data_IF_567883495824
#
_entry.id   IF_567883495824
#
_cell.length_a   1.000
_cell.length_b   1.000
_cell.length_c   1.000
_cell.angle_alpha   90.00
_cell.angle_beta   90.00
_cell.angle_gamma   90.00
#
_symmetry.space_group_name_H-M   'P 1'
#
loop_
_entity.id
_entity.type
_entity.pdbx_description
1 polymer ?
#
# COMPACT_ATOMS: atom_id res chain seq x y z
N UNK A 1 -6.00 12.88 36.23
CA UNK A 1 -5.31 14.05 35.46
C UNK A 1 -4.40 13.02 34.12
N UNK A 2 -5.50 12.50 33.37
CA UNK A 2 -4.79 11.67 32.32
C UNK A 2 -4.43 12.79 30.79
N UNK A 3 -2.73 12.72 30.59
CA UNK A 3 -2.54 13.93 29.76
C UNK A 3 -3.00 13.32 28.80
N UNK A 4 -4.17 14.33 27.64
CA UNK A 4 -3.54 14.88 26.08
C UNK A 4 -2.77 13.73 25.64
N UNK A 5 -3.43 12.92 24.90
CA UNK A 5 -3.16 12.02 23.76
C UNK A 5 -3.77 12.96 22.12
N UNK A 6 -2.79 13.46 21.49
CA UNK A 6 -2.60 14.28 20.80
C UNK A 6 -4.30 14.36 19.28
N UNK A 7 -4.73 15.06 18.82
CA UNK A 7 -5.69 15.49 18.24
C UNK A 7 -5.31 14.77 16.92
N UNK A 8 -4.87 14.17 16.59
CA UNK A 8 -4.97 14.17 14.85
C UNK A 8 -5.32 12.45 14.56
N UNK A 9 -5.05 11.97 15.17
CA UNK A 9 -5.93 10.40 15.32
C UNK A 9 -7.76 10.18 14.92
N UNK A 10 -7.71 11.52 15.54
CA UNK A 10 -9.64 11.60 15.84
C UNK A 10 -10.11 12.30 14.43
N UNK A 11 -9.24 12.87 13.99
CA UNK A 11 -9.89 13.70 12.60
C UNK A 11 -10.13 12.95 11.53
N UNK A 12 -9.42 11.76 11.47
CA UNK A 12 -9.93 10.57 10.21
C UNK A 12 -11.47 9.65 10.33
N UNK A 13 -11.85 10.36 11.31
CA UNK A 13 -13.31 9.19 11.77
C UNK A 13 -14.60 9.97 11.02
N UNK A 14 -14.61 10.57 10.51
CA UNK A 14 -15.86 11.32 9.34
C UNK A 14 -16.81 10.56 8.70
N UNK A 15 -18.10 10.49 9.27
CA UNK A 15 -19.38 10.23 8.83
C UNK A 15 -19.59 10.99 7.71
N UNK A 16 -20.57 10.60 6.87
CA UNK A 16 -20.97 11.47 5.31
C UNK A 16 -21.33 12.63 5.64
N UNK A 17 -21.49 13.38 6.61
CA UNK A 17 -21.61 14.69 7.31
C UNK A 17 -20.60 15.57 7.97
N UNK A 18 -19.42 14.84 8.07
CA UNK A 18 -18.17 15.29 8.48
C UNK A 18 -18.37 15.45 10.28
N UNK A 19 -19.11 14.54 10.34
CA UNK A 19 -19.18 14.48 12.07
C UNK A 19 -18.08 12.92 12.14
N UNK A 20 -17.70 13.24 13.70
CA UNK A 20 -16.93 12.19 14.33
C UNK A 20 -17.41 10.55 14.65
N UNK A 21 -17.06 10.14 13.92
CA UNK A 21 -17.74 8.79 13.86
C UNK A 21 -17.73 8.42 15.73
N UNK A 22 -19.01 8.16 16.12
CA UNK A 22 -19.31 7.08 17.18
C UNK A 22 -18.08 5.90 17.76
N UNK A 23 -17.61 5.56 19.06
CA UNK A 23 -16.48 4.35 19.12
C UNK A 23 -17.38 3.13 18.51
N UNK A 24 -18.26 3.04 18.10
CA UNK A 24 -19.06 1.84 17.34
C UNK A 24 -18.90 1.65 16.28
N UNK A 25 -18.93 3.01 15.80
CA UNK A 25 -19.29 3.01 14.50
C UNK A 25 -17.27 3.33 13.71
N UNK A 26 -16.75 3.39 14.51
CA UNK A 26 -15.13 3.64 14.27
C UNK A 26 -14.71 2.08 14.18
N UNK A 27 -15.04 1.34 15.20
CA UNK A 27 -14.68 0.08 15.38
C UNK A 27 -15.41 -0.67 14.22
N UNK A 28 -16.48 -0.40 13.69
CA UNK A 28 -17.20 -1.01 12.74
C UNK A 28 -16.36 -0.65 11.20
N UNK A 29 -16.21 0.80 11.23
CA UNK A 29 -15.51 0.78 9.85
C UNK A 29 -13.57 0.51 9.68
N UNK A 30 -13.27 0.40 10.84
CA UNK A 30 -12.07 -0.80 11.11
C UNK A 30 -12.05 -1.93 10.77
N UNK A 31 -12.65 -2.66 11.46
CA UNK A 31 -12.86 -4.08 11.48
C UNK A 31 -13.90 -4.32 9.64
N UNK A 32 -14.28 -3.48 8.87
CA UNK A 32 -14.50 -3.77 7.40
C UNK A 32 -13.60 -3.33 6.54
N UNK A 33 -13.08 -2.34 7.06
CA UNK A 33 -11.63 -2.17 6.11
C UNK A 33 -10.57 -2.96 6.32
N UNK A 34 -10.44 -3.53 7.45
CA UNK A 34 -9.76 -4.74 7.58
C UNK A 34 -9.88 -6.47 7.26
N UNK A 35 -11.42 -6.20 7.23
CA UNK A 35 -11.89 -7.44 6.62
C UNK A 35 -12.01 -7.56 4.69
N UNK A 36 -12.38 -6.07 4.32
CA UNK A 36 -12.18 -6.12 3.10
C UNK A 36 -10.81 -6.30 2.09
N UNK A 37 -9.81 -5.86 2.75
CA UNK A 37 -8.07 -5.56 2.60
C UNK A 37 -7.41 -6.85 2.68
N UNK A 38 -7.44 -7.77 3.84
CA UNK A 38 -6.82 -8.91 4.18
C UNK A 38 -8.07 -10.01 3.26
N UNK A 39 -8.96 -9.93 3.43
CA UNK A 39 -10.10 -10.70 2.09
C UNK A 39 -9.77 -10.70 0.85
N UNK A 40 -9.40 -9.74 0.24
CA UNK A 40 -9.15 -9.35 -1.05
C UNK A 40 -7.78 -9.86 -1.59
N UNK A 41 -6.80 -9.69 -0.53
CA UNK A 41 -5.26 -9.89 -0.37
C UNK A 41 -4.83 -11.39 -0.47
N UNK A 42 -5.57 -11.95 0.74
CA UNK A 42 -5.33 -13.47 0.86
C UNK A 42 -6.14 -14.47 -0.70
N UNK A 43 -7.35 -13.90 -0.94
CA UNK A 43 -8.01 -15.05 -2.08
C UNK A 43 -6.89 -14.28 -3.26
N UNK A 44 -6.46 -12.70 -3.60
CA UNK A 44 -5.59 -13.12 -4.60
C UNK A 44 -4.06 -13.91 -4.74
N UNK A 45 -3.92 -13.72 -3.33
CA UNK A 45 -2.83 -14.70 -3.26
C UNK A 45 -2.73 -16.10 -3.51
N UNK A 46 -3.66 -16.92 -2.90
CA UNK A 46 -4.53 -18.24 -3.21
C UNK A 46 -4.86 -17.85 -4.20
N UNK A 47 -5.42 -17.30 -5.38
CA UNK A 47 -5.42 -17.96 -6.92
C UNK A 47 -5.02 -17.74 -7.59
N UNK A 48 -3.15 -16.86 -7.45
CA UNK A 48 -2.61 -16.73 -8.23
C UNK A 48 -1.43 -18.10 -8.72
N UNK A 49 -1.16 -19.01 -7.96
CA UNK A 49 -0.68 -20.21 -8.66
C UNK A 49 -1.55 -21.17 -9.76
N UNK A 50 -3.04 -20.62 -9.60
CA UNK A 50 -3.84 -21.51 -10.74
C UNK A 50 -4.65 -20.98 -11.56
N UNK A 51 -4.27 -19.14 -11.73
CA UNK A 51 -4.23 -18.28 -13.06
C UNK A 51 -4.41 -18.86 -14.16
N UNK A 52 -5.11 -18.72 -14.71
CA UNK A 52 -5.46 -19.20 -16.53
C UNK A 52 -5.33 -20.88 -16.13
N UNK A 53 -5.79 -21.47 -15.08
CA UNK A 53 -5.94 -22.92 -15.24
C UNK A 53 -7.53 -23.37 -15.61
N UNK A 54 -7.30 -24.42 -16.64
CA UNK A 54 -8.93 -24.75 -16.63
C UNK A 54 -9.14 -25.60 -15.42
N UNK A 55 -10.82 -25.35 -15.80
CA UNK A 55 -11.65 -25.75 -14.25
C UNK A 55 -11.89 -27.31 -14.21
N UNK A 56 -11.54 -28.09 -13.04
CA UNK A 56 -11.75 -29.33 -12.89
C UNK A 56 -10.26 -29.91 -13.15
N UNK A 57 -8.93 -29.43 -13.34
CA UNK A 57 -7.61 -29.79 -13.54
C UNK A 57 -6.73 -29.59 -12.73
N UNK A 58 -7.19 -28.97 -11.77
CA UNK A 58 -6.63 -28.78 -10.14
C UNK A 58 -7.57 -28.70 -8.90
N UNK A 59 -7.00 -29.01 -8.10
CA UNK A 59 -8.09 -28.63 -7.21
C UNK A 59 -6.89 -27.99 -5.88
N UNK A 60 -7.22 -26.40 -5.19
CA UNK A 60 -6.98 -25.75 -3.59
C UNK A 60 -7.29 -26.28 -3.37
N UNK A 61 -6.88 -26.17 -1.66
CA UNK A 61 -7.11 -26.90 -0.69
C UNK A 61 -6.62 -26.14 0.34
N UNK A 62 -6.37 -24.89 0.51
CA UNK A 62 -5.50 -24.51 0.85
C UNK A 62 -4.20 -23.36 0.81
N UNK A 63 -3.45 -22.46 1.61
CA UNK A 63 -2.48 -21.90 1.21
C UNK A 63 -1.12 -22.30 1.63
N UNK A 64 -0.79 -22.85 0.14
CA UNK A 64 0.51 -23.55 0.10
C UNK A 64 1.54 -22.76 -0.24
N UNK A 65 1.26 -21.12 -0.16
CA UNK A 65 2.72 -20.32 -0.46
C UNK A 65 3.05 -19.77 0.83
N UNK A 66 4.20 -20.15 0.92
CA UNK A 66 4.85 -19.40 1.96
C UNK A 66 5.08 -18.30 2.57
N UNK A 67 4.03 -17.80 3.68
CA UNK A 67 4.73 -16.63 3.78
C UNK A 67 5.32 -15.39 3.46
N UNK A 68 6.72 -15.58 3.17
CA UNK A 68 7.41 -15.19 2.59
C UNK A 68 7.58 -14.52 1.05
N UNK A 69 6.49 -15.14 0.36
CA UNK A 69 6.20 -15.10 -0.61
C UNK A 69 5.18 -14.83 -1.53
N UNK A 70 4.04 -14.80 -0.63
CA UNK A 70 2.39 -14.17 -0.07
C UNK A 70 2.55 -12.95 -0.56
N UNK A 71 2.84 -12.89 -1.88
CA UNK A 71 2.61 -11.58 -2.78
C UNK A 71 1.09 -10.69 -3.09
N UNK A 72 0.34 -9.79 -3.01
CA UNK A 72 -0.61 -9.79 -2.95
C UNK A 72 -0.79 -8.96 -3.99
N UNK A 73 -1.52 -9.34 -5.33
CA UNK A 73 -1.81 -8.11 -6.99
C UNK A 73 -1.38 -6.62 -6.28
N UNK A 74 -1.29 -6.61 -7.83
CA UNK A 74 -1.16 -4.59 -8.60
C UNK A 74 -2.67 -4.06 -7.86
N UNK A 75 -3.33 -5.35 -7.72
CA UNK A 75 -5.07 -4.71 -7.87
C UNK A 75 -5.46 -4.67 -6.41
N UNK A 76 -4.66 -5.15 -5.30
CA UNK A 76 -5.20 -5.27 -3.97
C UNK A 76 -4.12 -3.88 -3.58
N UNK A 77 -3.23 -3.56 -3.77
CA UNK A 77 -2.23 -2.58 -3.87
C UNK A 77 -2.97 -1.13 -4.47
N UNK A 78 -3.84 -1.07 -6.22
CA UNK A 78 -4.73 -0.60 -5.91
C UNK A 78 -5.60 0.57 -5.47
N UNK A 79 -6.19 -0.80 -4.93
CA UNK A 79 -7.33 -0.67 -3.95
C UNK A 79 -7.07 0.22 -2.39
N UNK A 80 -5.41 -0.04 -1.40
CA UNK A 80 -5.02 0.72 -0.80
C UNK A 80 -4.68 2.63 -1.45
N UNK A 81 -4.19 2.18 -2.92
CA UNK A 81 -3.99 3.92 -2.89
C UNK A 81 -5.37 4.42 -2.77
N UNK A 82 -6.37 3.79 -3.30
CA UNK A 82 -7.71 4.45 -3.28
C UNK A 82 -8.11 5.00 -1.78
N UNK A 83 -7.89 3.62 -1.11
CA UNK A 83 -8.15 3.95 0.56
C UNK A 83 -7.52 5.42 1.38
N UNK A 84 -5.76 5.70 0.85
CA UNK A 84 -5.28 6.29 0.81
C UNK A 84 -5.19 7.89 0.41
N UNK A 85 -5.39 7.95 -0.98
CA UNK A 85 -6.43 9.02 -1.28
C UNK A 85 -7.53 9.11 -0.45
N UNK A 86 -8.39 8.86 -0.55
CA UNK A 86 -9.92 9.40 0.00
C UNK A 86 -9.29 9.65 1.50
N UNK A 87 -8.90 8.74 2.33
CA UNK A 87 -8.36 9.13 3.46
C UNK A 87 -7.47 10.70 3.98
N UNK A 88 -6.36 10.89 2.77
CA UNK A 88 -5.75 11.95 2.91
C UNK A 88 -6.45 12.94 2.31
N UNK A 89 -7.58 12.99 1.13
CA UNK A 89 -8.84 14.08 1.03
C UNK A 89 -9.63 14.04 1.83
N UNK A 90 -9.95 14.47 2.91
CA UNK A 90 -11.12 14.32 3.48
C UNK A 90 -12.51 13.41 3.36
N UNK A 91 -12.15 12.74 2.81
CA UNK A 91 -12.68 11.91 1.83
C UNK A 91 -13.65 12.18 0.76
N UNK A 92 -12.75 13.30 0.37
CA UNK A 92 -12.97 13.56 -1.19
C UNK A 92 -12.38 12.99 -2.41
N UNK A 93 -13.24 12.61 -3.51
CA UNK A 93 -12.66 12.00 -4.47
C UNK A 93 -12.20 12.71 -5.77
N UNK A 94 -10.21 13.01 -5.52
CA UNK A 94 -9.33 13.56 -6.27
C UNK A 94 -9.04 12.60 -7.20
N UNK A 95 -9.48 12.67 -8.26
CA UNK A 95 -9.39 11.67 -9.55
C UNK A 95 -8.30 11.74 -10.17
N UNK A 96 -7.26 12.94 -9.80
CA UNK A 96 -5.61 12.93 -9.97
C UNK A 96 -4.99 12.50 -8.86
N UNK A 97 -4.93 12.63 -7.58
CA UNK A 97 -4.50 12.35 -6.96
C UNK A 97 -4.23 10.31 -6.87
N UNK A 98 -5.80 9.86 -7.02
CA UNK A 98 -5.35 8.27 -7.07
C UNK A 98 -5.20 8.24 -8.26
N UNK A 99 -4.89 8.62 -9.09
CA UNK A 99 -3.58 8.44 -10.23
C UNK A 99 -2.27 8.27 -10.43
N UNK A 100 -2.46 9.34 -9.91
CA UNK A 100 -0.74 9.94 -9.25
C UNK A 100 -0.48 9.01 -8.78
N UNK A 101 -0.80 8.61 -7.30
CA UNK A 101 -0.29 7.29 -6.87
C UNK A 101 -0.80 5.88 -7.35
N UNK A 102 -1.51 5.13 -8.32
CA UNK A 102 -1.68 4.53 -9.18
C UNK A 102 -0.12 3.87 -10.10
N UNK A 103 0.26 5.52 -10.85
CA UNK A 103 1.41 5.38 -11.42
C UNK A 103 2.57 5.13 -10.02
N UNK A 104 2.89 5.37 -8.95
CA UNK A 104 3.29 5.02 -7.83
C UNK A 104 3.79 3.68 -7.55
N UNK A 105 2.46 3.47 -7.59
CA UNK A 105 2.06 1.68 -7.27
C UNK A 105 3.06 0.81 -7.97
N UNK A 106 2.77 1.10 -9.47
CA UNK A 106 3.28 0.27 -10.42
C UNK A 106 4.24 0.62 -10.82
N UNK A 107 4.93 1.51 -10.92
CA UNK A 107 6.20 1.96 -11.16
C UNK A 107 7.45 1.60 -10.22
N UNK A 108 7.15 1.90 -8.90
CA UNK A 108 7.69 2.35 -8.05
C UNK A 108 7.47 1.56 -6.66
N UNK A 109 6.30 0.65 -6.94
CA UNK A 109 5.90 -0.63 -5.85
C UNK A 109 5.34 0.36 -4.50
N UNK A 110 4.49 1.58 -4.45
CA UNK A 110 3.82 2.02 -3.51
C UNK A 110 3.27 0.71 -2.80
N UNK A 111 2.54 0.74 -1.12
CA UNK A 111 1.97 -0.05 -0.57
C UNK A 111 2.28 -1.04 -0.91
N UNK A 112 3.68 -1.49 -1.04
CA UNK A 112 4.06 -3.23 -1.34
C UNK A 112 5.41 -3.31 -0.19
N UNK A 113 5.83 -4.62 0.09
CA UNK A 113 6.93 -4.59 1.01
C UNK A 113 8.10 -3.85 1.40
N UNK A 114 8.65 -4.10 -0.09
CA UNK A 114 9.87 -3.39 -0.45
C UNK A 114 10.01 -2.55 -1.30
N UNK A 115 8.67 -1.59 -1.89
CA UNK A 115 8.35 -0.71 -2.72
C UNK A 115 9.47 -1.71 -4.08
N UNK A 116 8.49 -2.60 -4.81
CA UNK A 116 8.99 -3.14 -5.63
C UNK A 116 7.27 -3.21 -6.42
N UNK A 117 7.62 -3.22 -7.65
CA UNK A 117 6.24 -3.40 -8.12
C UNK A 117 5.29 -4.55 -8.21
N UNK A 118 4.33 -4.47 -7.88
CA UNK A 118 3.53 -5.57 -7.11
C UNK A 118 3.20 -6.77 -8.67
N UNK A 119 2.77 -8.16 -8.06
CA UNK A 119 2.31 -9.05 -9.58
C UNK A 119 1.33 -8.68 -10.02
N UNK A 120 1.99 -8.27 -11.53
CA UNK A 120 0.77 -7.75 -12.86
C UNK A 120 0.91 -6.08 -13.29
N UNK A 121 1.95 -5.60 -12.40
CA UNK A 121 1.93 -3.96 -12.38
C UNK A 121 2.57 -3.74 -13.40
N UNK A 122 3.42 -4.61 -14.46
CA UNK A 122 3.68 -3.60 -15.96
C UNK A 122 2.16 -4.32 -16.35
N UNK A 123 1.88 -5.52 -16.72
CA UNK A 123 0.45 -5.10 -17.45
C UNK A 123 -0.21 -4.58 -17.49
N UNK A 124 -0.04 -3.86 -15.65
CA UNK A 124 -1.51 -3.17 -15.79
C UNK A 124 -1.05 -1.69 -16.09
N UNK A 125 0.57 -1.50 -16.08
CA UNK A 125 1.00 0.22 -16.52
C UNK A 125 1.03 0.26 -17.80
N UNK A 126 1.06 -0.80 -18.51
CA UNK A 126 1.05 -0.81 -20.28
C UNK A 126 -0.28 -0.31 -20.49
N UNK A 127 -1.37 -0.76 -19.55
CA UNK A 127 -2.71 -0.83 -20.35
C UNK A 127 -3.75 0.41 -20.16
N UNK A 128 -2.48 0.83 -19.01
CA UNK A 128 -3.47 2.43 -17.98
C UNK A 128 -2.73 3.52 -19.31
N UNK A 129 -1.25 3.03 -19.91
CA UNK A 129 -0.60 3.85 -20.86
C UNK A 129 -0.94 4.24 -22.23
N UNK A 130 -1.22 2.80 -22.81
CA UNK A 130 -2.10 2.36 -24.22
C UNK A 130 -3.32 2.59 -24.15
N UNK A 131 -4.05 2.85 -23.02
CA UNK A 131 -5.45 2.85 -23.00
C UNK A 131 -6.36 2.12 -24.02
N UNK A 132 -5.27 0.89 -24.05
CA UNK A 132 -6.02 -0.84 -23.91
C UNK A 132 -7.04 -1.40 -23.63
N UNK A 133 -7.95 -2.38 -23.84
CA UNK A 133 -8.78 -3.22 -23.40
C UNK A 133 -7.49 -4.79 -22.99
N UNK A 134 -6.70 -4.81 -22.58
CA UNK A 134 -6.45 -5.50 -21.32
C UNK A 134 -7.57 -6.76 -21.29
N UNK A 135 -7.68 -7.74 -21.46
CA UNK A 135 -8.44 -8.73 -20.40
C UNK A 135 -8.23 -8.58 -19.01
N UNK A 136 -7.28 -8.00 -18.42
CA UNK A 136 -6.58 -7.36 -16.89
C UNK A 136 -6.95 -6.29 -16.08
N UNK A 137 -7.55 -5.79 -17.11
CA UNK A 137 -7.79 -4.36 -16.70
C UNK A 137 -9.37 -3.99 -16.33
N UNK A 138 -10.31 -4.21 -16.50
CA UNK A 138 -11.60 -4.75 -16.15
C UNK A 138 -12.02 -5.24 -15.27
N UNK A 139 -11.66 -6.44 -14.35
CA UNK A 139 -12.15 -6.62 -13.25
C UNK A 139 -11.18 -6.04 -11.75
N UNK A 140 -10.27 -5.67 -12.25
CA UNK A 140 -9.37 -4.80 -11.41
C UNK A 140 -10.21 -3.55 -11.02
N UNK A 141 -11.13 -2.64 -11.57
CA UNK A 141 -12.00 -1.71 -11.25
C UNK A 141 -12.70 -1.99 -9.99
N UNK A 142 -13.60 -3.35 -9.89
CA UNK A 142 -14.13 -3.75 -8.94
C UNK A 142 -13.48 -3.95 -7.52
N UNK A 143 -12.49 -3.98 -7.16
CA UNK A 143 -11.27 -3.67 -6.38
C UNK A 143 -11.12 -2.24 -5.94
N UNK A 144 -10.70 -1.23 -7.21
CA UNK A 144 -9.84 -0.56 -6.72
C UNK A 144 -11.25 0.74 -6.33
N UNK A 145 -12.86 0.41 -6.88
CA UNK A 145 -14.10 1.02 -5.89
C UNK A 145 -14.22 0.48 -4.69
N UNK A 146 -14.20 -0.59 -4.62
CA UNK A 146 -14.70 -1.23 -2.89
C UNK A 146 -14.76 -0.07 -2.21
N UNK A 147 -13.29 0.45 -1.59
CA UNK A 147 -13.50 1.87 -0.70
C UNK A 147 -14.44 2.21 -0.37
N UNK A 148 -15.19 2.82 -1.37
CA UNK A 148 -16.30 3.79 -1.47
C UNK A 148 -17.47 3.14 -1.29
N UNK A 149 -17.39 2.29 -0.83
CA UNK A 149 -18.88 1.70 0.19
C UNK A 149 -18.54 2.31 1.57
N UNK A 150 -17.36 2.11 1.96
CA UNK A 150 -17.15 2.79 3.38
C UNK A 150 -17.21 4.37 3.83
N UNK A 151 -17.24 4.87 2.71
CA UNK A 151 -17.02 6.61 2.47
C UNK A 151 -18.11 7.66 1.56
N UNK A 152 -19.50 6.85 2.43
CA UNK A 152 -20.59 7.65 0.73
C UNK A 152 -20.48 7.68 -0.51
N UNK A 153 -19.44 7.64 -0.65
CA UNK A 153 -18.74 7.90 -2.64
C UNK A 153 -20.12 7.97 -3.38
N UNK A 154 -20.61 8.83 -3.99
CA UNK A 154 -21.87 8.43 -4.56
C UNK A 154 -21.38 7.86 -6.21
N UNK A 155 -22.73 7.40 -7.04
CA UNK A 155 -22.76 6.56 -7.98
C UNK A 155 -21.78 7.53 -8.96
N UNK A 156 -21.78 8.39 -9.27
CA UNK A 156 -21.29 9.58 -10.66
C UNK A 156 -19.47 9.38 -10.19
N UNK A 157 -19.17 9.68 -8.70
CA UNK A 157 -18.12 9.35 -8.05
C UNK A 157 -17.19 7.88 -8.86
N UNK A 158 -17.96 6.98 -8.01
CA UNK A 158 -17.57 5.30 -8.39
C UNK A 158 -17.46 5.33 -10.14
N UNK A 159 -18.21 5.77 -10.71
CA UNK A 159 -17.96 5.18 -12.29
C UNK A 159 -16.71 5.87 -12.69
N UNK A 160 -16.28 7.45 -11.99
CA UNK A 160 -15.47 8.02 -12.23
C UNK A 160 -13.96 7.36 -11.72
N UNK A 161 -14.23 6.66 -11.02
CA UNK A 161 -13.36 5.99 -10.64
C UNK A 161 -12.70 4.78 -11.31
N UNK A 162 -13.75 4.23 -11.11
CA UNK A 162 -13.85 2.96 -12.41
C UNK A 162 -13.18 3.47 -13.45
N UNK A 163 -13.42 4.23 -14.42
CA UNK A 163 -12.30 4.88 -15.77
C UNK A 163 -11.58 5.58 -15.24
N UNK A 164 -10.89 5.24 -14.22
CA UNK A 164 -9.24 5.57 -14.41
C UNK A 164 -8.69 4.73 -15.12
N UNK A 165 -9.31 3.73 -14.92
CA UNK A 165 -8.85 2.66 -16.32
C UNK A 165 -9.51 2.73 -17.35
N UNK A 166 -9.36 2.18 -18.89
CA UNK A 166 -9.93 1.60 -19.52
C UNK A 166 -11.49 1.07 -19.01
N UNK A 167 -12.31 1.48 -19.70
CA UNK A 167 -13.67 1.07 -18.28
C UNK A 167 -14.59 0.84 -19.57
N UNK A 168 -15.16 0.10 -20.00
CA UNK A 168 -17.11 0.19 -20.57
C UNK A 168 -17.84 0.34 -19.79
N UNK A 169 -19.44 0.71 -20.28
CA UNK A 169 -20.43 0.95 -19.09
C UNK A 169 -20.75 -0.26 -18.44
N UNK A 170 -20.47 -0.91 -19.23
CA UNK A 170 -20.72 -2.61 -18.24
C UNK A 170 -20.58 -2.62 -17.30
N UNK A 171 -18.80 -2.29 -17.35
CA UNK A 171 -17.97 -2.24 -16.20
C UNK A 171 -18.08 -1.57 -15.04
N UNK A 172 -18.47 -0.23 -15.57
CA UNK A 172 -19.21 0.68 -14.45
C UNK A 172 -20.14 0.27 -13.92
N UNK A 173 -21.31 0.08 -14.58
CA UNK A 173 -22.48 -0.86 -13.81
C UNK A 173 -22.26 -1.98 -13.15
N UNK A 174 -21.15 -2.67 -13.34
CA UNK A 174 -21.21 -3.51 -12.17
C UNK A 174 -19.81 -3.10 -11.01
N UNK A 175 -19.37 -2.50 -11.49
CA UNK A 175 -18.32 -1.31 -9.95
C UNK A 175 -19.38 -0.74 -9.26
N UNK A 176 -20.50 0.08 -9.47
CA UNK A 176 -21.80 0.22 -9.22
C UNK A 176 -22.46 -0.03 -8.08
N UNK A 177 -22.64 -1.59 -8.69
CA UNK A 177 -23.52 -2.32 -7.77
C UNK A 177 -22.92 -3.29 -6.83
N UNK A 178 -21.70 -2.87 -7.18
CA UNK A 178 -20.58 -4.34 -6.39
C UNK A 178 -20.17 -2.94 -5.12
N UNK A 179 -20.39 -2.18 -4.84
CA UNK A 179 -20.48 -0.86 -3.99
C UNK A 179 -21.55 -0.98 -3.20
N UNK A 180 -22.57 -1.14 -4.14
CA UNK A 180 -24.23 -1.19 -3.32
C UNK A 180 -24.11 -2.98 -2.44
N UNK A 181 -23.63 -3.71 -3.20
CA UNK A 181 -23.60 -4.58 -2.45
C UNK A 181 -22.80 -5.13 -1.08
N UNK A 182 -21.79 -4.71 -1.15
CA UNK A 182 -20.83 -4.23 -0.40
C UNK A 182 -21.16 -3.83 0.94
N UNK A 183 -21.92 -2.40 0.85
CA UNK A 183 -23.05 -1.51 1.93
C UNK A 183 -23.88 -2.22 2.36
N UNK A 184 -24.98 -3.07 1.87
CA UNK A 184 -26.34 -3.63 2.05
C UNK A 184 -25.35 -4.65 2.86
N UNK A 185 -24.08 -5.35 2.52
CA UNK A 185 -23.69 -6.69 3.58
C UNK A 185 -22.87 -5.42 4.72
N UNK A 186 -22.49 -4.50 4.64
CA UNK A 186 -21.99 -3.91 6.06
C UNK A 186 -23.08 -3.69 6.96
N UNK A 187 -24.25 -3.74 6.24
CA UNK A 187 -25.43 -3.10 7.03
C UNK A 187 -25.77 -4.62 7.88
N UNK A 188 -25.39 -5.72 7.66
CA UNK A 188 -25.95 -7.21 8.18
C UNK A 188 -26.62 -7.95 7.35
N UNK A 189 -27.09 -7.19 6.55
CA UNK A 189 -28.46 -8.00 5.48
C UNK A 189 -28.13 -9.49 4.90
N UNK A 190 -28.50 -10.28 5.24
CA UNK A 190 -28.31 -11.83 4.93
C UNK A 190 -27.88 -11.41 2.98
N UNK A 191 -27.04 -12.27 3.16
CA UNK A 191 -26.64 -12.63 1.71
C UNK A 191 -27.53 -12.56 0.49
N UNK A 192 -28.02 -13.80 0.90
CA UNK A 192 -29.23 -14.14 -0.09
C UNK A 192 -30.32 -12.73 -0.62
N UNK A 193 -30.87 -12.57 0.37
CA UNK A 193 -31.73 -11.27 0.22
C UNK A 193 -31.46 -10.33 -0.57
N UNK A 194 -29.82 -9.58 -0.07
CA UNK A 194 -29.28 -8.45 -0.73
C UNK A 194 -28.80 -8.76 -2.40
N UNK A 195 -28.31 -9.75 -2.63
CA UNK A 195 -27.93 -10.22 -3.78
C UNK A 195 -29.84 -10.72 -4.74
N UNK A 196 -30.60 -10.87 -4.32
CA UNK A 196 -31.98 -10.30 -4.71
C UNK A 196 -32.47 -9.02 -4.94
N UNK A 197 -31.75 -8.36 -3.94
CA UNK A 197 -32.02 -7.10 -4.36
C UNK A 197 -31.47 -5.86 -5.01
N UNK A 198 -30.34 -6.74 -5.68
CA UNK A 198 -29.38 -6.22 -6.61
C UNK A 198 -29.59 -7.18 -7.66
N UNK A 199 -30.68 -7.63 -7.64
CA UNK A 199 -31.08 -8.57 -9.32
C UNK A 199 -29.84 -9.92 -9.52
N UNK A 200 -29.38 -10.59 -8.56
CA UNK A 200 -28.78 -11.81 -8.68
C UNK A 200 -29.77 -12.85 -7.95
N UNK A 201 -31.03 -12.58 -8.25
CA UNK A 201 -31.77 -13.77 -7.72
C UNK A 201 -31.67 -15.12 -8.12
N UNK A 202 -31.32 -15.95 -6.92
CA UNK A 202 -31.29 -17.50 -7.12
C UNK A 202 -29.80 -17.99 -7.99
N UNK A 203 -29.10 -17.30 -7.91
CA UNK A 203 -27.61 -17.48 -8.37
C UNK A 203 -27.19 -18.56 -7.69
N UNK A 204 -27.21 -18.85 -6.10
CA UNK A 204 -27.11 -20.06 -5.72
C UNK A 204 -27.18 -20.99 -5.96
N UNK A 205 -28.68 -21.50 -6.94
CA UNK A 205 -29.35 -22.78 -7.57
C UNK A 205 -28.39 -22.63 -8.63
N UNK A 206 -27.53 -22.39 -9.30
CA UNK A 206 -27.06 -22.08 -10.41
C UNK A 206 -25.71 -23.22 -10.46
N UNK A 207 -26.06 -24.33 -10.93
CA UNK A 207 -24.74 -25.02 -11.54
C UNK A 207 -23.43 -24.35 -11.68
N UNK A 208 -22.53 -25.33 -10.79
CA UNK A 208 -21.03 -24.17 -11.61
C UNK A 208 -20.50 -24.28 -12.59
N UNK A 209 -20.83 -25.19 -13.69
CA UNK A 209 -20.92 -25.13 -15.11
C UNK A 209 -21.45 -24.08 -16.12
N UNK A 210 -22.65 -23.32 -15.25
CA UNK A 210 -23.51 -21.94 -15.84
C UNK A 210 -22.15 -20.94 -15.19
N UNK A 211 -21.17 -20.84 -14.37
CA UNK A 211 -20.18 -19.63 -14.02
C UNK A 211 -19.16 -19.22 -15.02
N UNK A 212 -18.98 -18.30 -15.47
CA UNK A 212 -18.03 -18.11 -16.13
C UNK A 212 -16.90 -17.18 -15.66
N UNK A 213 -15.93 -18.13 -15.81
CA UNK A 213 -14.36 -17.58 -14.87
C UNK A 213 -13.15 -17.45 -16.13
N UNK A 214 -13.30 -18.49 -17.00
CA UNK A 214 -12.59 -18.22 -18.53
C UNK A 214 -12.94 -17.04 -19.67
N UNK A 215 -11.83 -16.23 -20.26
CA UNK A 215 -12.79 -14.94 -20.96
C UNK A 215 -13.27 -14.32 -20.18
N UNK A 216 -13.89 -14.59 -19.12
CA UNK A 216 -14.74 -13.30 -18.09
C UNK A 216 -14.26 -11.93 -18.16
N UNK A 217 -16.00 -11.39 -18.26
CA UNK A 217 -15.42 -9.15 -17.90
C UNK A 217 -15.90 -9.68 -16.80
N UNK A 218 -15.68 -8.02 -16.17
CA UNK A 218 -16.31 -7.49 -14.93
C UNK A 218 -16.89 -8.14 -14.23
N UNK A 219 -18.42 -7.94 -14.99
CA UNK A 219 -19.58 -8.89 -14.76
C UNK A 219 -19.38 -10.33 -14.46
N UNK A 220 -19.06 -10.73 -15.60
CA UNK A 220 -18.73 -12.03 -15.17
C UNK A 220 -17.83 -12.73 -13.81
N UNK A 221 -17.11 -11.75 -13.38
CA UNK A 221 -16.05 -12.23 -12.20
C UNK A 221 -16.34 -11.62 -10.92
N UNK A 222 -17.69 -10.51 -11.36
CA UNK A 222 -18.94 -9.97 -10.01
C UNK A 222 -19.50 -11.34 -9.92
N UNK A 223 -20.25 -11.91 -10.89
CA UNK A 223 -21.42 -13.09 -10.63
C UNK A 223 -20.35 -14.40 -10.17
N UNK A 224 -19.48 -14.58 -10.63
CA UNK A 224 -18.78 -15.61 -9.98
C UNK A 224 -18.60 -15.82 -8.37
N UNK A 225 -17.72 -14.42 -8.03
CA UNK A 225 -17.69 -14.15 -6.59
C UNK A 225 -18.94 -14.09 -5.91
N UNK A 226 -20.23 -13.45 -6.34
CA UNK A 226 -21.53 -13.74 -5.52
C UNK A 226 -21.78 -15.29 -5.55
N UNK A 227 -21.37 -16.11 -6.56
CA UNK A 227 -22.45 -17.21 -6.29
C UNK A 227 -21.07 -18.10 -5.39
N UNK A 228 -19.93 -17.81 -4.78
CA UNK A 228 -19.23 -18.66 -3.91
C UNK A 228 -20.17 -18.07 -2.80
N UNK A 229 -19.78 -17.01 -2.57
CA UNK A 229 -20.31 -15.83 -1.29
C UNK A 229 -21.98 -16.21 -1.18
N UNK A 230 -22.30 -16.77 -1.76
CA UNK A 230 -24.24 -17.12 -1.63
C UNK A 230 -24.07 -19.04 -1.67
N UNK A 231 -23.29 -19.81 -1.74
CA UNK A 231 -23.21 -20.46 -1.67
C UNK A 231 -22.14 -21.38 -0.52
N UNK A 232 -21.47 -20.67 0.37
CA UNK A 232 -20.87 -20.97 0.94
C UNK A 232 -21.12 -20.04 2.11
N UNK A 233 -20.79 -20.96 3.65
CA UNK A 233 -20.56 -20.31 4.84
C UNK A 233 -19.64 -19.74 6.03
N UNK A 234 -18.32 -20.17 5.13
CA UNK A 234 -17.16 -19.37 6.07
C UNK A 234 -16.12 -18.79 4.50
N UNK A 235 -15.08 -17.72 5.49
CA UNK A 235 -14.46 -16.92 4.70
C UNK A 235 -13.52 -18.17 3.38
N UNK A 236 -13.11 -19.05 4.25
CA UNK A 236 -12.11 -19.94 3.43
C UNK A 236 -12.74 -20.90 2.46
N UNK A 237 -13.85 -21.55 2.90
CA UNK A 237 -14.79 -22.24 1.23
C UNK A 237 -15.27 -21.27 0.60
N UNK A 238 -15.16 -20.06 0.57
CA UNK A 238 -15.67 -19.15 -0.16
C UNK A 238 -14.88 -18.56 -1.31
N UNK A 239 -13.36 -18.54 -1.05
CA UNK A 239 -12.25 -18.41 -1.40
C UNK A 239 -11.69 -19.30 -2.47
N UNK A 240 -11.55 -20.25 -1.32
CA UNK A 240 -11.42 -22.10 -2.20
C UNK A 240 -12.05 -21.78 -2.94
N UNK A 241 -13.67 -22.11 -3.06
CA UNK A 241 -14.79 -22.24 -3.94
C UNK A 241 -14.31 -21.24 -5.53
N UNK A 242 -13.79 -19.93 -4.98
CA UNK A 242 -13.92 -18.98 -6.25
C UNK A 242 -12.44 -19.61 -7.34
N UNK A 243 -11.25 -19.93 -6.21
CA UNK A 243 -10.11 -20.27 -7.02
C UNK A 243 -10.55 -21.62 -7.57
N UNK A 244 -11.13 -22.67 -6.99
CA UNK A 244 -11.42 -23.81 -7.79
C UNK A 244 -12.50 -23.80 -9.36
N UNK A 245 -12.95 -22.59 -9.09
CA UNK A 245 -13.81 -22.32 -10.63
C UNK A 245 -12.69 -22.14 -11.46
N UNK A 246 -11.09 -21.81 -11.39
CA UNK A 246 -10.37 -21.92 -12.50
C UNK A 246 -10.47 -20.58 -13.39
N UNK A 247 -9.74 -20.83 -14.68
CA UNK A 247 -9.95 -19.07 -15.37
C UNK A 247 -9.12 -17.87 -14.81
N UNK A 248 -10.04 -17.03 -14.79
CA UNK A 248 -9.35 -15.65 -13.73
C UNK A 248 -9.34 -15.48 -12.29
N UNK A 249 -8.73 -17.03 -12.06
CA UNK A 249 -8.78 -17.32 -10.73
C UNK A 249 -9.00 -16.48 -9.23
N UNK A 250 -7.21 -15.59 -9.87
CA UNK A 250 -6.34 -14.46 -8.86
C UNK A 250 -7.73 -13.23 -8.86
N UNK A 251 -8.51 -13.09 -9.63
CA UNK A 251 -9.17 -11.94 -9.74
C UNK A 251 -10.53 -12.60 -8.85
N UNK A 252 -11.45 -13.66 -8.97
CA UNK A 252 -12.35 -14.02 -9.06
C UNK A 252 -12.17 -14.38 -7.23
N UNK A 253 -11.11 -14.95 -6.92
CA UNK A 253 -10.75 -14.98 -5.54
C UNK A 253 -10.58 -13.77 -5.08
N UNK A 254 -9.94 -12.79 -5.20
CA UNK A 254 -10.18 -11.36 -5.17
C UNK A 254 -11.05 -10.97 -4.16
N UNK A 255 -12.01 -10.68 -5.27
CA UNK A 255 -13.12 -10.54 -5.10
C UNK A 255 -14.12 -10.73 -4.24
N UNK A 256 -14.12 -12.43 -4.27
CA UNK A 256 -14.99 -13.06 -3.40
C UNK A 256 -14.60 -13.09 -2.20
N UNK A 257 -13.12 -12.76 -1.91
CA UNK A 257 -12.42 -12.45 -0.60
C UNK A 257 -12.56 -10.96 0.01
N UNK A 258 -13.14 -9.98 -1.14
CA UNK A 258 -13.48 -8.86 -0.33
C UNK A 258 -14.71 -9.14 0.38
N UNK A 259 -15.70 -9.82 -0.80
CA UNK A 259 -16.93 -9.90 -0.41
C UNK A 259 -17.15 -10.62 1.30
N UNK A 260 -16.57 -11.85 0.75
CA UNK A 260 -15.81 -12.82 2.72
C UNK A 260 -15.60 -12.38 3.62
N UNK A 261 -14.64 -11.25 4.13
CA UNK A 261 -14.04 -10.37 4.47
C UNK A 261 -14.85 -9.65 5.35
N UNK A 262 -15.57 -8.64 4.33
CA UNK A 262 -16.70 -7.73 5.07
C UNK A 262 -17.68 -8.93 5.49
N UNK A 263 -18.21 -9.65 5.16
CA UNK A 263 -19.65 -10.69 5.66
C UNK A 263 -18.65 -11.59 7.78
N UNK A 264 -17.66 -12.50 6.88
CA UNK A 264 -17.21 -13.16 8.52
C UNK A 264 -16.30 -12.39 9.02
N UNK A 265 -16.34 -11.66 8.72
CA UNK A 265 -15.30 -10.25 9.42
C UNK A 265 -13.71 -11.03 10.04
N UNK A 266 -12.74 -10.06 10.54
CA UNK A 266 -11.67 -10.57 11.05
C UNK A 266 -11.24 -10.50 11.85
N UNK A 267 -12.16 -11.89 12.55
CA UNK A 267 -11.70 -12.37 13.99
C UNK A 267 -10.90 -13.41 13.88
N UNK A 268 -10.25 -13.45 14.87
CA UNK A 268 -9.14 -14.97 15.43
C UNK A 268 -10.29 -15.99 16.15
N UNK A 269 -11.42 -15.47 16.74
CA UNK A 269 -11.96 -16.26 17.62
C UNK A 269 -13.61 -16.45 16.73
N UNK A 270 -13.38 -16.28 15.79
CA UNK A 270 -14.73 -16.93 14.99
C UNK A 270 -13.94 -17.82 13.44
N UNK A 271 -14.50 -19.17 14.02
CA UNK A 271 -14.20 -20.42 13.19
C UNK A 271 -14.63 -20.11 11.40
N UNK A 272 -15.29 -19.09 11.57
CA UNK A 272 -16.07 -18.79 9.90
C UNK A 272 -14.84 -17.43 9.24
N UNK A 273 -14.44 -16.97 10.06
CA UNK A 273 -13.43 -15.63 9.69
C UNK A 273 -12.19 -16.10 8.91
N UNK A 274 -11.16 -15.15 8.38
CA UNK A 274 -10.03 -15.25 7.73
C UNK A 274 -9.37 -15.79 8.55
N UNK A 275 -8.49 -17.25 7.94
CA UNK A 275 -7.55 -17.79 8.71
C UNK A 275 -6.80 -17.01 8.82
N UNK A 276 -6.05 -17.09 10.44
CA UNK A 276 -4.98 -16.36 10.56
C UNK A 276 -3.59 -16.52 10.22
N UNK A 277 -3.35 -18.01 10.22
CA UNK A 277 -2.02 -18.15 9.36
C UNK A 277 -2.06 -17.71 7.71
N UNK A 278 -3.58 -17.28 7.38
CA UNK A 278 -3.29 -16.71 5.56
C UNK A 278 -2.94 -15.34 6.13
N UNK A 279 -3.13 -14.77 6.65
CA UNK A 279 -2.80 -13.38 6.85
C UNK A 279 -1.42 -12.44 6.72
N UNK A 280 -0.41 -13.40 7.61
CA UNK A 280 0.95 -13.30 7.55
C UNK A 280 1.70 -13.40 6.08
N UNK A 281 1.58 -12.26 5.31
CA UNK A 281 2.10 -11.53 4.28
C UNK A 281 3.11 -10.15 4.18
N UNK A 282 4.19 -10.02 3.09
CA UNK A 282 4.83 -8.94 3.46
C UNK A 282 3.91 -8.19 3.08
N UNK A 283 3.96 -6.52 3.50
CA UNK A 283 3.48 -5.49 2.75
C UNK A 283 1.68 -5.51 4.12
N UNK A 284 1.68 -6.50 4.67
CA UNK A 284 0.34 -5.95 5.33
C UNK A 284 0.36 -4.98 6.55
N UNK A 285 1.60 -4.48 6.87
CA UNK A 285 1.65 -3.29 7.38
C UNK A 285 1.42 -2.41 6.97
N UNK A 286 0.90 -1.87 5.52
CA UNK A 286 0.48 -1.17 5.13
C UNK A 286 -1.22 -0.76 5.51
N UNK A 287 -1.82 -2.44 5.48
CA UNK A 287 -3.09 -2.02 5.64
C UNK A 287 -3.71 -0.93 6.84
N UNK A 288 -3.75 -1.30 7.76
CA UNK A 288 -3.87 -0.68 9.42
C UNK A 288 -3.41 0.80 8.90
N UNK A 289 -2.22 0.98 8.12
CA UNK A 289 -1.87 3.07 8.45
C UNK A 289 -2.67 3.65 7.18
N UNK A 290 -2.56 2.53 6.28
CA UNK A 290 -3.88 3.62 4.97
C UNK A 290 -4.99 3.65 5.90
N UNK A 291 -6.00 2.58 6.79
CA UNK A 291 -7.21 3.10 7.04
C UNK A 291 -6.99 4.00 8.12
N UNK A 292 -6.06 4.31 9.02
CA UNK A 292 -5.72 4.85 9.86
C UNK A 292 -4.87 6.63 9.11
N UNK A 293 -5.13 7.01 7.71
CA UNK A 293 -4.57 7.84 6.83
C UNK A 293 -3.16 8.06 7.60
N UNK A 294 -1.80 7.25 8.02
CA UNK A 294 -1.17 7.65 8.75
C UNK A 294 -0.16 6.77 7.31
N UNK A 295 -0.25 6.31 6.44
CA UNK A 295 0.39 5.48 5.03
C UNK A 295 1.29 7.22 4.39
N UNK A 296 1.26 8.07 4.38
CA UNK A 296 2.13 9.19 4.10
C UNK A 296 3.08 9.54 5.34
N UNK A 297 2.48 8.98 6.94
CA UNK A 297 3.41 9.76 8.11
C UNK A 297 4.47 8.31 8.19
N UNK A 298 4.91 7.40 7.67
CA UNK A 298 6.28 6.49 7.37
C UNK A 298 7.26 6.80 6.28
N UNK A 299 6.07 7.38 4.81
CA UNK A 299 6.41 7.75 3.69
C UNK A 299 6.91 9.38 3.52
N UNK A 300 6.62 10.46 3.94
CA UNK A 300 6.99 11.94 4.15
C UNK A 300 8.70 11.73 4.23
N UNK A 301 9.44 11.56 4.01
CA UNK A 301 11.08 11.89 3.78
C UNK A 301 11.43 12.63 4.99
N UNK A 302 10.40 14.14 4.68
CA UNK A 302 11.12 15.08 5.80
C UNK A 302 10.81 15.52 7.34
N UNK A 303 9.10 14.07 7.22
CA UNK A 303 8.91 13.57 8.46
C UNK A 303 10.20 12.39 9.14
N UNK A 304 10.76 11.82 8.46
CA UNK A 304 11.82 10.84 8.69
C UNK A 304 12.99 11.49 8.58
N UNK A 305 13.28 12.26 7.94
CA UNK A 305 14.34 13.45 8.61
C UNK A 305 14.36 13.89 9.85
N UNK A 306 12.84 14.21 10.18
CA UNK A 306 12.74 14.75 11.55
C UNK A 306 12.79 14.13 12.57
N UNK A 307 12.53 12.54 12.85
CA UNK A 307 12.33 11.18 13.54
C UNK A 307 14.04 11.32 13.34
N UNK A 308 14.47 10.93 12.72
CA UNK A 308 15.89 10.87 12.74
C UNK A 308 16.34 11.53 13.40
N UNK A 309 16.70 12.81 13.00
CA UNK A 309 17.26 13.91 14.04
C UNK A 309 16.81 13.97 15.51
N UNK A 310 15.81 13.24 15.79
CA UNK A 310 15.05 13.63 17.23
C UNK A 310 15.99 12.31 17.77
N UNK A 311 16.07 11.21 16.96
CA UNK A 311 16.89 10.02 17.15
C UNK A 311 18.37 9.76 17.15
N UNK A 312 18.53 10.94 16.91
CA UNK A 312 20.15 11.09 16.44
C UNK A 312 20.83 12.30 17.91
N UNK A 313 20.15 13.13 17.81
CA UNK A 313 20.17 14.14 18.91
C UNK A 313 19.79 13.49 20.57
N UNK A 314 19.02 12.39 20.50
CA UNK A 314 18.63 11.59 21.85
C UNK A 314 19.37 10.62 22.05
N UNK A 315 20.45 10.30 21.09
CA UNK A 315 21.51 8.76 21.14
C UNK A 315 22.30 9.08 22.42
N UNK A 316 21.89 8.23 22.92
CA UNK A 316 23.20 7.96 24.38
C UNK A 316 24.41 7.12 23.81
N UNK A 317 23.95 5.83 22.79
CA UNK A 317 24.75 4.66 22.13
C UNK A 317 24.29 4.31 21.23
N UNK A 318 25.04 3.20 20.43
CA UNK A 318 24.82 2.61 19.18
C UNK A 318 23.47 2.76 18.27
N UNK A 319 22.92 2.01 19.77
CA UNK A 319 21.44 1.95 19.25
C UNK A 319 20.56 2.62 18.92
N UNK A 320 20.69 3.67 19.17
CA UNK A 320 19.85 5.05 18.96
C UNK A 320 20.52 6.08 17.69
N UNK A 321 21.52 5.57 17.35
CA UNK A 321 22.68 5.96 15.83
C UNK A 321 22.13 5.05 14.65
N UNK A 322 21.99 3.80 15.26
CA UNK A 322 21.65 2.69 13.88
C UNK A 322 19.98 3.17 13.90
N UNK A 323 19.37 3.15 14.80
CA UNK A 323 17.54 3.90 14.30
C UNK A 323 17.24 5.11 13.55
N UNK A 324 18.60 5.96 14.15
CA UNK A 324 18.43 7.18 13.03
C UNK A 324 19.22 6.96 11.33
N UNK A 325 19.97 5.87 11.37
CA UNK A 325 20.58 5.62 10.25
C UNK A 325 19.32 5.35 9.26
N UNK A 326 18.64 4.14 9.56
CA UNK A 326 17.83 3.04 9.31
C UNK A 326 16.24 4.55 8.81
N UNK A 327 16.01 5.34 9.96
CA UNK A 327 14.97 6.19 9.16
C UNK A 327 15.44 7.37 8.04
N UNK A 328 17.37 7.60 8.26
CA UNK A 328 17.23 8.57 6.89
C UNK A 328 17.58 7.50 5.81
N UNK A 329 17.58 6.40 6.16
CA UNK A 329 17.94 5.50 4.73
C UNK A 329 16.61 5.24 3.71
N UNK A 330 15.54 5.33 4.80
CA UNK A 330 14.13 5.02 4.37
C UNK A 330 14.12 5.95 3.43
N UNK A 331 13.95 7.47 4.25
CA UNK A 331 14.24 8.38 3.54
C UNK A 331 14.50 8.92 1.65
N UNK A 332 15.98 8.62 2.06
CA UNK A 332 16.56 8.59 0.90
C UNK A 332 16.70 7.26 -0.12
N UNK A 333 15.85 6.58 0.20
CA UNK A 333 15.27 5.37 -0.87
C UNK A 333 14.06 6.26 -1.57
N UNK A 334 13.02 6.80 -0.41
CA UNK A 334 11.65 7.79 -1.07
C UNK A 334 12.39 8.51 -2.27
N UNK A 335 12.87 9.29 -1.85
CA UNK A 335 13.64 10.74 -2.32
C UNK A 335 14.07 10.25 -3.60
N UNK A 336 15.02 9.12 -3.86
CA UNK A 336 15.51 9.11 -4.78
C UNK A 336 15.23 8.88 -5.82
N UNK A 337 13.70 8.51 -6.29
CA UNK A 337 12.88 7.93 -6.66
C UNK A 337 12.09 9.15 -7.71
N UNK A 338 12.23 10.57 -6.95
CA UNK A 338 11.83 11.99 -7.03
C UNK A 338 13.17 12.76 -7.61
N UNK A 339 14.11 12.40 -7.41
CA UNK A 339 15.36 13.08 -7.48
C UNK A 339 15.63 13.22 -9.06
N UNK A 340 15.01 14.11 -10.03
CA UNK A 340 14.97 14.18 -11.30
C UNK A 340 15.83 15.55 -11.32
N UNK A 341 16.28 15.77 -12.91
CA UNK A 341 16.39 16.98 -12.93
C UNK A 341 15.18 17.97 -13.34
N UNK A 342 14.09 17.72 -13.71
CA UNK A 342 13.16 19.14 -13.18
C UNK A 342 12.66 19.27 -11.55
N UNK A 343 13.67 18.25 -10.62
CA UNK A 343 12.98 18.71 -9.06
C UNK A 343 14.52 19.08 -8.25
N UNK A 344 14.47 20.43 -8.12
CA UNK A 344 16.05 20.77 -7.26
C UNK A 344 15.42 20.66 -6.13
N UNK A 345 14.22 20.52 -5.46
CA UNK A 345 14.06 20.48 -3.99
C UNK A 345 14.01 18.52 -3.67
N UNK A 346 13.85 18.15 -4.22
CA UNK A 346 14.02 16.35 -4.66
C UNK A 346 15.89 16.32 -4.41
N UNK A 347 16.40 16.53 -5.21
CA UNK A 347 17.80 16.82 -5.17
C UNK A 347 18.17 17.69 -3.83
N UNK A 348 18.33 18.90 -3.03
CA UNK A 348 18.32 19.69 -2.11
C UNK A 348 18.21 18.15 -0.82
N UNK A 349 16.72 17.42 -1.16
CA UNK A 349 16.86 17.01 0.48
C UNK A 349 17.73 15.66 0.14
N UNK A 350 18.18 14.79 -0.79
CA UNK A 350 19.01 13.98 -1.21
C UNK A 350 20.46 14.32 -0.38
N UNK A 351 20.60 15.57 -0.68
CA UNK A 351 21.96 16.27 0.05
C UNK A 351 21.77 16.23 1.88
N UNK A 352 20.77 16.92 2.05
CA UNK A 352 20.69 17.21 3.64
C UNK A 352 20.29 15.38 4.00
N UNK A 353 19.78 14.20 3.74
CA UNK A 353 20.18 13.60 4.56
C UNK A 353 21.36 12.17 4.39
N UNK A 354 22.03 12.58 3.23
CA UNK A 354 23.37 12.05 3.09
C UNK A 354 24.21 13.03 4.04
N UNK A 355 24.21 14.00 4.10
CA UNK A 355 24.79 14.61 5.35
C UNK A 355 24.65 13.93 6.38
N UNK A 356 23.29 14.24 7.36
CA UNK A 356 22.78 13.45 8.34
C UNK A 356 23.37 12.18 8.68
N UNK A 357 23.12 11.08 7.45
CA UNK A 357 23.70 10.66 7.61
C UNK A 357 25.58 9.97 7.39
N UNK A 358 26.38 10.71 6.93
CA UNK A 358 27.91 11.35 7.44
C UNK A 358 27.88 11.58 8.58
N UNK A 359 27.23 12.41 9.12
CA UNK A 359 27.55 12.66 10.68
C UNK A 359 27.38 11.44 11.93
N UNK A 360 26.12 10.76 11.59
CA UNK A 360 26.01 9.92 12.39
C UNK A 360 27.06 8.69 12.33
N UNK A 361 27.92 8.69 10.97
CA UNK A 361 28.97 7.45 10.73
C UNK A 361 29.90 7.90 11.58
N UNK A 362 30.14 9.11 11.35
CA UNK A 362 31.13 10.34 12.44
C UNK A 362 30.83 9.66 13.48
N UNK A 363 29.94 9.80 14.26
CA UNK A 363 29.75 10.03 15.56
C UNK A 363 29.57 8.83 16.25
N UNK A 364 29.33 7.48 15.58
CA UNK A 364 29.17 6.14 15.61
C UNK A 364 31.01 5.53 15.58
N UNK A 365 31.69 6.14 14.89
CA UNK A 365 33.08 5.95 14.75
C UNK A 365 34.08 6.40 16.16
N UNK A 366 33.33 7.32 16.70
CA UNK A 366 33.67 7.96 18.16
C UNK A 366 33.49 7.40 19.08
N UNK A 367 32.50 6.70 19.45
CA UNK A 367 32.03 5.45 20.22
C UNK A 367 33.34 4.53 21.08
N UNK A 368 33.13 4.50 22.14
CA UNK A 368 34.02 3.28 22.53
C UNK A 368 34.03 1.96 22.15
N UNK A 369 35.20 1.33 21.67
CA UNK A 369 35.12 0.22 21.07
C UNK A 369 35.63 -0.33 21.79
N UNK A 370 35.33 -2.14 22.13
CA UNK A 370 35.64 -3.63 23.00
C UNK A 370 36.87 -3.31 22.53
N UNK A 371 37.65 -3.99 23.64
CA UNK A 371 38.83 -4.45 23.54
C UNK A 371 39.56 -5.45 22.73
N UNK A 372 38.19 -6.47 22.14
CA UNK A 372 38.12 -7.16 21.53
C UNK A 372 38.11 -7.19 20.13
N UNK A 373 37.54 -5.81 19.37
CA UNK A 373 36.93 -5.10 18.17
C UNK A 373 38.67 -5.00 17.46
N UNK A 374 38.53 -5.59 16.19
CA UNK A 374 39.93 -4.97 15.28
C UNK A 374 39.09 -3.58 14.79
N UNK A 375 40.01 -2.19 14.47
CA UNK A 375 39.91 -1.44 14.07
C UNK A 375 39.43 -2.17 12.49
N UNK A 376 38.54 -1.75 11.77
CA UNK A 376 37.90 -2.01 10.62
C UNK A 376 37.78 -0.52 9.74
N UNK A 377 37.68 0.68 10.04
CA UNK A 377 37.39 2.00 9.48
C UNK A 377 36.48 1.97 8.77
N UNK A 378 35.30 1.19 8.99
CA UNK A 378 34.14 0.71 7.98
C UNK A 378 32.94 2.30 8.12
N UNK A 379 33.48 2.63 9.46
CA UNK A 379 32.76 4.03 9.85
C UNK A 379 33.14 5.41 9.26
N UNK A 380 34.11 5.15 9.39
CA UNK A 380 35.24 6.29 8.79
C UNK A 380 34.79 6.57 7.17
N UNK A 381 35.14 5.56 6.64
CA UNK A 381 34.59 5.31 4.80
C UNK A 381 32.79 5.58 4.66
N UNK A 382 32.05 4.99 5.26
CA UNK A 382 30.94 5.47 5.06
C UNK A 382 30.55 6.75 5.21
N UNK A 383 31.11 7.28 6.48
CA UNK A 383 31.10 8.84 6.83
C UNK A 383 31.25 9.71 5.57
N UNK A 384 32.74 9.35 5.12
CA UNK A 384 33.54 10.24 3.88
C UNK A 384 32.78 10.14 2.99
N UNK A 385 32.22 8.85 2.47
CA UNK A 385 31.51 8.60 1.53
C UNK A 385 29.77 9.75 1.41
N UNK A 386 29.43 9.23 2.46
CA UNK A 386 28.17 10.25 2.39
C UNK A 386 28.29 11.46 2.35
N UNK A 387 29.22 12.30 2.81
CA UNK A 387 29.92 13.62 2.81
C UNK A 387 30.15 13.77 1.76
N UNK A 388 30.61 12.70 0.76
CA UNK A 388 31.03 13.39 -0.75
C UNK A 388 29.67 13.42 -1.43
N UNK A 389 28.71 12.57 -1.43
CA UNK A 389 27.57 12.39 -1.46
C UNK A 389 26.56 13.67 -1.96
N UNK A 390 26.60 14.27 -0.43
CA UNK A 390 25.91 15.44 -0.12
C UNK A 390 26.11 16.67 -0.70
N UNK A 391 27.75 16.70 -0.49
CA UNK A 391 28.17 17.77 -1.30
C UNK A 391 27.84 17.71 -2.90
N UNK A 392 28.33 16.99 -4.21
CA UNK A 392 27.50 16.67 -5.05
C UNK A 392 26.06 16.92 -5.27
N UNK A 393 25.35 16.05 -4.53
CA UNK A 393 24.04 16.74 -4.88
C UNK A 393 23.45 18.29 -4.44
N UNK A 394 24.03 18.74 -3.20
CA UNK A 394 23.83 20.02 -3.10
C UNK A 394 24.78 21.19 -4.21
N UNK A 395 25.40 20.82 -4.62
CA UNK A 395 25.86 21.45 -6.46
C UNK A 395 25.43 21.18 -7.16
N UNK A 396 24.80 20.06 -7.18
CA UNK A 396 24.00 19.91 -8.75
C UNK A 396 22.16 20.57 -8.47
N UNK A 397 22.00 20.34 -7.24
CA UNK A 397 20.39 21.27 -6.91
C UNK A 397 20.88 22.76 -7.11
N UNK A 398 22.08 23.17 -6.95
CA UNK A 398 22.12 24.56 -7.31
C UNK A 398 22.43 25.07 -8.64
N UNK A 399 22.64 23.74 -9.30
CA UNK A 399 22.86 24.58 -10.74
C UNK A 399 21.59 24.01 -11.60
N UNK A 400 20.69 23.36 -10.93
CA UNK A 400 19.33 23.30 -11.29
C UNK A 400 18.14 24.47 -10.90
N UNK A 401 18.70 25.93 -10.19
CA UNK A 401 18.24 26.75 -10.39
C UNK A 401 17.42 27.21 -9.25
N UNK A 402 17.50 26.32 -7.87
CA UNK A 402 17.04 26.96 -6.20
C UNK A 402 17.44 28.48 -6.23
N UNK A 403 16.01 29.12 -5.74
CA UNK A 403 16.88 30.61 -5.08
C UNK A 403 16.22 31.20 -3.73
N UNK A 404 16.38 31.68 -3.15
CA UNK A 404 15.99 31.96 -1.79
C UNK A 404 16.74 31.48 -0.77
N UNK A 405 15.73 30.67 0.19
CA UNK A 405 16.65 30.50 1.46
C UNK A 405 16.38 29.24 0.75
N UNK A 406 16.17 27.92 -0.30
CA UNK A 406 16.84 26.60 -0.40
C UNK A 406 18.14 26.77 -1.11
N UNK A 407 18.82 27.91 -1.65
CA UNK A 407 20.25 27.91 -2.36
C UNK A 407 20.73 28.07 -1.30
N UNK A 408 20.47 28.92 -0.23
CA UNK A 408 21.31 29.13 1.11
C UNK A 408 21.87 28.12 1.57
N UNK A 409 20.77 26.73 1.97
CA UNK A 409 20.35 26.33 2.92
C UNK A 409 21.60 24.92 1.74
N UNK A 410 21.50 24.76 0.52
CA UNK A 410 22.20 24.05 -0.44
C UNK A 410 23.86 24.06 -0.48
N UNK A 411 24.24 25.59 -0.24
CA UNK A 411 25.32 26.43 0.01
C UNK A 411 26.17 25.75 1.32
N UNK A 412 25.44 25.84 2.12
CA UNK A 412 25.69 25.94 3.48
C UNK A 412 25.63 24.08 3.48
N UNK A 413 25.03 23.24 3.13
CA UNK A 413 25.22 21.52 3.32
C UNK A 413 26.44 21.45 2.64
N UNK A 414 26.99 22.02 1.17
CA UNK A 414 28.04 21.85 0.47
C UNK A 414 28.78 22.02 1.07
N UNK A 415 29.25 22.63 1.96
CA UNK A 415 30.43 23.62 2.66
C UNK A 415 30.88 22.69 4.22
N UNK A 416 29.48 21.86 4.85
CA UNK A 416 29.58 21.36 5.74
C UNK A 416 30.23 19.91 5.14
N UNK A 417 29.46 19.53 4.25
CA UNK A 417 30.21 18.23 3.84
C UNK A 417 31.56 18.51 3.14
N UNK A 418 32.17 19.22 2.49
CA UNK A 418 33.19 19.66 2.18
C UNK A 418 34.18 19.44 3.29
N UNK A 419 34.02 20.18 4.31
CA UNK A 419 34.27 19.74 5.28
C UNK A 419 34.75 18.49 5.90
N UNK A 420 33.59 18.04 6.36
CA UNK A 420 33.48 16.74 6.38
C UNK A 420 34.33 15.41 5.91
N UNK A 421 34.32 15.71 4.42
CA UNK A 421 34.86 14.54 3.54
C UNK A 421 36.56 15.14 3.56
N UNK A 422 36.65 16.10 3.89
CA UNK A 422 38.62 16.36 4.80
C UNK A 422 38.84 16.03 5.87
N UNK A 423 38.12 15.96 6.88
CA UNK A 423 38.11 15.21 8.24
C UNK A 423 38.19 13.94 7.52
N UNK A 424 37.33 13.24 7.44
CA UNK A 424 37.59 11.95 7.42
C UNK A 424 38.92 11.27 6.47
N UNK A 425 38.88 11.97 5.25
CA UNK A 425 40.16 11.82 4.49
C UNK A 425 41.60 11.89 5.43
N UNK A 426 41.37 12.82 6.81
CA UNK A 426 42.48 12.95 7.41
C UNK A 426 42.87 12.02 8.28
N UNK A 427 41.62 11.35 8.85
CA UNK A 427 41.31 10.52 9.84
C UNK A 427 42.07 8.99 9.22
N UNK A 428 41.68 9.06 7.74
CA UNK A 428 41.56 7.24 7.18
C UNK A 428 43.29 7.57 6.47
N UNK A 429 44.19 8.63 6.54
CA UNK A 429 45.37 8.78 5.69
C UNK A 429 45.94 8.25 7.29
N UNK A 430 45.51 8.49 8.60
CA UNK A 430 46.19 7.41 9.59
C UNK A 430 45.97 5.76 10.16
N UNK A 431 45.51 5.45 8.72
CA UNK A 431 45.06 3.82 8.52
C UNK A 431 46.34 3.32 8.34
#
# INVERSE_FOLDING_TARGET
MAKTTDSTALSAMLADDGTILEDDQAHAYIHYSLGLLYGAAVGSILGQPYHGKQRGTFTCTGMDTPPAKRMYSARTALMLATFDSLTSHDVQVDLKDMLDRYAMCLAGGDYTPNLVPPFGAKDLARAFEENTDADDMDSGALLRVAPCAMFGIDDEQVRAIASLAPADQDTELACVRFVHILRDLMLGNPVRETLTGHGYDRIWERGTDTIITDGGTTKDILEAALWCMSTTDAYDDCVLTAVNLGGKTAWTAAVAGALAGIVYLFDDELDEGIPADWTSMPGAQWFPQVIAGTANDEGDPEKLMREGDLMREGASGRDGYEKALELYRNAVSIVFNHATADNPQAVLLVAALHERIGIVHESISKLPRSAFAKRTWQQETDARDNYATAYQAAGDALKLGLDGEEAKEATDIANRASKGVERMNAVLAQR
#
